data_IF_198241515259
#
_entry.id   IF_198241515259
#
_cell.length_a   1.000
_cell.length_b   1.000
_cell.length_c   1.000
_cell.angle_alpha   90.00
_cell.angle_beta   90.00
_cell.angle_gamma   90.00
#
_symmetry.space_group_name_H-M   'P 1'
#
loop_
_entity.id
_entity.type
_entity.pdbx_description
1 polymer ?
#
# COMPACT_ATOMS: atom_id res chain seq x y z
N UNK A 1 32.11 -12.11 -22.58
CA UNK A 1 31.89 -12.78 -23.69
C UNK A 1 30.28 -13.67 -23.90
N UNK A 2 30.69 -14.68 -23.00
CA UNK A 2 29.47 -15.82 -22.76
C UNK A 2 28.38 -15.24 -22.45
N UNK A 3 28.21 -14.37 -21.16
CA UNK A 3 27.27 -13.63 -20.60
C UNK A 3 26.48 -12.68 -21.40
N UNK A 4 26.70 -12.04 -22.25
CA UNK A 4 26.14 -11.30 -23.09
C UNK A 4 25.03 -12.40 -24.37
N UNK A 5 25.47 -13.44 -24.82
CA UNK A 5 25.40 -14.68 -25.69
C UNK A 5 23.58 -15.01 -25.15
N UNK A 6 24.00 -15.61 -23.50
CA UNK A 6 22.72 -15.72 -22.98
C UNK A 6 21.51 -15.46 -22.46
N UNK A 7 22.26 -13.38 -21.96
CA UNK A 7 21.58 -12.36 -21.49
C UNK A 7 21.85 -11.48 -21.79
N UNK A 8 21.38 -11.11 -23.25
CA UNK A 8 21.04 -9.93 -24.27
C UNK A 8 20.62 -8.56 -23.44
N UNK A 9 21.35 -7.75 -23.20
CA UNK A 9 21.62 -6.42 -22.80
C UNK A 9 19.63 -6.36 -22.82
N UNK A 10 18.75 -6.09 -21.98
CA UNK A 10 17.50 -6.02 -21.99
C UNK A 10 17.64 -4.85 -22.22
N UNK A 11 16.74 -4.68 -23.07
CA UNK A 11 16.00 -3.00 -24.04
C UNK A 11 15.88 -2.09 -22.59
N UNK A 12 15.88 -0.96 -22.36
CA UNK A 12 14.84 -0.44 -21.41
C UNK A 12 13.49 0.61 -21.68
N UNK A 13 12.95 -0.02 -20.41
CA UNK A 13 11.11 1.20 -21.16
C UNK A 13 10.50 0.09 -21.96
N UNK A 14 9.82 1.22 -22.68
CA UNK A 14 8.77 0.78 -23.28
C UNK A 14 9.59 -0.11 -24.81
N UNK A 15 10.70 -0.57 -25.00
CA UNK A 15 11.72 -1.03 -25.85
C UNK A 15 11.73 -2.72 -25.16
N UNK A 16 11.49 -2.65 -23.74
CA UNK A 16 11.38 -4.20 -23.14
C UNK A 16 10.22 -4.86 -23.43
N UNK A 17 9.94 -5.33 -24.41
CA UNK A 17 8.60 -6.11 -24.62
C UNK A 17 8.22 -6.85 -23.36
N UNK A 18 9.04 -7.67 -23.24
CA UNK A 18 9.23 -9.02 -22.30
C UNK A 18 8.47 -8.59 -20.66
N UNK A 19 9.26 -7.13 -20.62
CA UNK A 19 9.09 -6.36 -19.44
C UNK A 19 7.83 -5.77 -19.14
N UNK A 20 7.17 -5.29 -20.20
CA UNK A 20 5.82 -4.46 -20.57
C UNK A 20 5.02 -5.47 -20.18
N UNK A 21 4.96 -6.70 -20.62
CA UNK A 21 4.28 -8.18 -20.29
C UNK A 21 3.73 -7.96 -18.92
N UNK A 22 5.49 -8.69 -18.56
CA UNK A 22 4.74 -9.10 -16.93
C UNK A 22 4.46 -7.73 -16.17
N UNK A 23 4.82 -6.64 -16.89
CA UNK A 23 4.04 -5.32 -15.98
C UNK A 23 2.48 -5.38 -16.23
N UNK A 24 1.82 -5.34 -16.95
CA UNK A 24 0.63 -5.69 -17.96
C UNK A 24 0.07 -6.56 -17.04
N UNK A 25 0.72 -7.82 -16.63
CA UNK A 25 0.19 -9.39 -15.60
C UNK A 25 0.24 -8.35 -14.25
N UNK A 26 1.08 -8.11 -13.88
CA UNK A 26 1.12 -7.45 -12.78
C UNK A 26 -0.12 -6.44 -12.12
N UNK A 27 -0.24 -5.93 -13.21
CA UNK A 27 -1.87 -4.86 -12.92
C UNK A 27 -2.79 -5.54 -12.85
N UNK A 28 -2.88 -6.53 -14.06
CA UNK A 28 -4.53 -7.39 -14.11
C UNK A 28 -4.23 -7.93 -12.84
N UNK A 29 -3.25 -8.16 -12.09
CA UNK A 29 -3.80 -8.94 -10.78
C UNK A 29 -4.11 -8.27 -9.58
N UNK A 30 -3.43 -7.28 -9.71
CA UNK A 30 -3.51 -5.92 -8.67
C UNK A 30 -4.98 -5.70 -8.83
N UNK A 31 -5.70 -5.41 -10.00
CA UNK A 31 -6.87 -4.76 -10.50
C UNK A 31 -8.11 -6.30 -9.97
N UNK A 32 -7.45 -7.10 -10.26
CA UNK A 32 -8.25 -8.30 -9.43
C UNK A 32 -8.24 -8.65 -7.93
N UNK A 33 -7.29 -8.11 -7.17
CA UNK A 33 -7.20 -7.99 -5.97
C UNK A 33 -7.98 -7.22 -5.41
N UNK A 34 -8.96 -6.19 -5.58
CA UNK A 34 -9.65 -5.26 -5.24
C UNK A 34 -10.97 -5.96 -5.10
N UNK A 35 -11.30 -7.05 -5.71
CA UNK A 35 -12.96 -7.65 -5.94
C UNK A 35 -12.83 -8.93 -4.46
N UNK A 36 -13.42 -8.81 -3.55
CA UNK A 36 -13.14 -9.71 -2.38
C UNK A 36 -13.27 -11.08 -3.07
N UNK A 37 -14.55 -11.49 -4.14
CA UNK A 37 -14.84 -12.21 -4.54
C UNK A 37 -13.29 -13.26 -5.35
N UNK A 38 -12.56 -12.20 -5.64
CA UNK A 38 -11.27 -13.08 -6.17
C UNK A 38 -10.33 -13.30 -5.42
N UNK A 39 -9.86 -12.32 -4.25
CA UNK A 39 -9.13 -12.47 -3.57
C UNK A 39 -8.36 -14.10 -2.77
N UNK A 40 -9.63 -14.71 -2.78
CA UNK A 40 -9.48 -16.11 -2.33
C UNK A 40 -8.81 -17.13 -3.27
N UNK A 41 -9.27 -16.85 -4.25
CA UNK A 41 -8.42 -17.34 -5.60
C UNK A 41 -7.33 -17.50 -6.26
N UNK A 42 -7.20 -15.51 -5.55
CA UNK A 42 -6.06 -15.28 -5.89
C UNK A 42 -4.91 -16.14 -4.82
N UNK A 43 -5.40 -15.90 -3.62
CA UNK A 43 -4.59 -16.37 -2.16
C UNK A 43 -4.33 -18.12 -2.18
N UNK A 44 -5.55 -18.83 -3.15
CA UNK A 44 -5.14 -20.35 -3.11
C UNK A 44 -3.74 -20.69 -4.07
N UNK A 45 -3.82 -19.91 -4.96
CA UNK A 45 -3.09 -20.07 -6.33
C UNK A 45 -1.39 -19.81 -6.08
N UNK A 46 -1.22 -20.95 -5.59
CA UNK A 46 0.44 -21.08 -5.50
C UNK A 46 1.22 -20.51 -6.42
N UNK A 47 0.77 -20.65 -8.10
CA UNK A 47 2.13 -20.10 -9.15
C UNK A 47 1.53 -18.73 -8.85
N UNK A 48 0.40 -17.86 -8.82
CA UNK A 48 0.09 -16.01 -8.34
C UNK A 48 0.94 -15.86 -7.53
N UNK A 49 1.10 -16.37 -6.08
CA UNK A 49 1.87 -16.27 -5.05
C UNK A 49 3.32 -16.57 -5.43
N UNK A 50 3.87 -17.40 -5.96
CA UNK A 50 5.07 -17.35 -6.39
C UNK A 50 5.60 -15.72 -7.04
N UNK A 51 4.70 -15.95 -8.21
CA UNK A 51 5.06 -14.37 -9.17
C UNK A 51 4.47 -12.94 -8.27
N UNK A 52 3.68 -13.33 -7.28
CA UNK A 52 3.84 -11.79 -6.61
C UNK A 52 5.34 -11.77 -5.56
N UNK A 53 5.46 -12.76 -5.26
CA UNK A 53 6.96 -12.73 -4.58
C UNK A 53 8.04 -12.32 -5.08
N UNK A 54 8.39 -12.71 -6.54
CA UNK A 54 9.30 -12.88 -7.15
C UNK A 54 8.94 -10.80 -7.75
N UNK A 55 7.88 -10.78 -7.80
CA UNK A 55 7.73 -9.19 -8.45
C UNK A 55 7.90 -8.59 -7.18
N UNK A 56 8.01 -8.86 -5.52
CA UNK A 56 8.17 -7.49 -4.37
C UNK A 56 9.58 -7.57 -4.30
N UNK A 57 10.49 -8.78 -4.75
CA UNK A 57 11.94 -8.46 -4.95
C UNK A 57 12.82 -7.88 -6.17
N UNK A 58 11.54 -7.63 -7.07
CA UNK A 58 12.41 -7.18 -8.34
C UNK A 58 13.11 -5.59 -8.34
N UNK A 59 14.34 -5.91 -9.37
CA UNK A 59 14.68 -4.45 -9.57
C UNK A 59 13.61 -3.21 -9.92
N UNK A 60 12.94 -4.05 -10.36
CA UNK A 60 11.80 -2.53 -11.27
C UNK A 60 10.90 -1.98 -10.86
N UNK A 61 11.07 -1.25 -10.22
CA UNK A 61 10.26 -0.67 -8.47
C UNK A 61 8.66 -0.54 -8.81
N UNK A 62 8.11 -0.38 -10.14
CA UNK A 62 7.05 -0.54 -10.20
C UNK A 62 5.99 -1.69 -10.71
N UNK A 63 6.98 -2.21 -10.32
CA UNK A 63 6.73 -4.41 -10.72
C UNK A 63 7.01 -4.76 -8.92
N UNK A 64 8.26 -4.47 -8.67
CA UNK A 64 7.79 -4.05 -6.55
C UNK A 64 6.43 -3.45 -6.04
N UNK A 65 5.80 -2.56 -6.72
CA UNK A 65 5.12 -2.02 -5.89
C UNK A 65 4.02 -2.61 -6.05
N UNK A 66 3.64 -3.11 -7.42
CA UNK A 66 2.57 -3.44 -7.84
C UNK A 66 2.19 -5.30 -6.95
N UNK A 67 3.58 -6.07 -6.69
CA UNK A 67 3.71 -7.09 -5.84
C UNK A 67 3.25 -7.09 -4.74
N UNK A 68 3.64 -6.29 -3.72
CA UNK A 68 3.12 -5.48 -2.88
C UNK A 68 2.42 -4.76 -2.53
N UNK A 69 1.66 -4.37 -3.46
CA UNK A 69 -0.04 -3.77 -2.84
C UNK A 69 -0.76 -4.78 -3.65
N UNK A 70 -0.55 -5.87 -4.14
CA UNK A 70 -1.06 -7.06 -4.60
C UNK A 70 -1.37 -8.14 -3.61
N UNK A 71 -0.15 -8.48 -2.86
CA UNK A 71 0.36 -9.28 -1.54
C UNK A 71 -0.45 -8.39 -0.54
N UNK A 72 -0.50 -7.24 -0.09
CA UNK A 72 -1.27 -6.98 0.82
C UNK A 72 -2.54 -7.29 0.70
N UNK A 73 -3.63 -6.88 -0.88
CA UNK A 73 -4.79 -6.92 -0.78
C UNK A 73 -4.99 -8.56 -0.20
N UNK A 74 -4.13 -9.28 -0.89
CA UNK A 74 -4.70 -10.95 -0.55
C UNK A 74 -3.97 -11.68 0.62
N UNK A 75 -3.26 -10.77 1.61
CA UNK A 75 -2.79 -11.13 2.94
C UNK A 75 -3.97 -11.95 3.76
N UNK A 76 -5.22 -11.44 4.01
CA UNK A 76 -5.74 -12.16 4.51
C UNK A 76 -6.41 -13.35 4.27
N UNK A 77 -6.52 -13.85 3.09
CA UNK A 77 -6.76 -14.89 2.95
C UNK A 77 -5.53 -15.96 2.24
N UNK A 78 -4.53 -15.42 2.94
CA UNK A 78 -3.09 -16.44 2.62
C UNK A 78 -3.02 -17.67 3.89
N UNK A 79 -3.20 -18.67 3.83
CA UNK A 79 -2.78 -19.79 4.42
C UNK A 79 -1.41 -20.16 3.79
N UNK A 80 -0.63 -19.64 5.14
CA UNK A 80 0.67 -20.25 5.12
C UNK A 80 1.17 -21.80 4.59
N UNK A 81 1.98 -22.31 3.59
CA UNK A 81 2.49 -23.51 3.94
C UNK A 81 3.26 -24.12 5.01
N UNK A 82 3.17 -24.88 5.51
CA UNK A 82 4.14 -25.02 6.51
C UNK A 82 6.07 -24.66 6.63
N UNK A 83 6.67 -25.00 7.58
CA UNK A 83 7.84 -24.61 7.70
C UNK A 83 8.70 -24.96 6.76
N UNK A 84 8.40 -26.63 6.49
CA UNK A 84 9.40 -26.86 4.99
C UNK A 84 9.25 -26.07 3.85
N UNK A 85 8.70 -24.91 3.28
CA UNK A 85 8.46 -24.75 1.92
C UNK A 85 8.83 -23.11 2.15
N UNK A 86 9.91 -22.58 1.00
CA UNK A 86 10.79 -21.67 0.36
C UNK A 86 9.24 -20.78 0.71
N UNK A 87 8.35 -20.82 0.29
CA UNK A 87 7.73 -19.83 0.06
C UNK A 87 7.48 -19.13 1.28
N UNK A 88 6.75 -19.78 2.07
CA UNK A 88 6.74 -19.38 3.40
C UNK A 88 7.54 -18.51 4.54
N UNK A 89 8.96 -18.97 4.04
CA UNK A 89 10.17 -18.37 4.22
C UNK A 89 10.68 -17.00 3.36
N UNK A 90 10.32 -17.20 2.31
CA UNK A 90 10.11 -15.81 0.98
C UNK A 90 9.09 -15.00 1.77
N UNK A 91 7.78 -15.24 1.87
CA UNK A 91 6.95 -14.50 2.67
C UNK A 91 7.45 -13.42 3.92
N UNK A 92 8.19 -14.43 5.15
CA UNK A 92 8.63 -13.85 6.14
C UNK A 92 9.89 -12.61 5.71
N UNK A 93 10.62 -13.31 5.00
CA UNK A 93 11.51 -12.34 4.60
C UNK A 93 11.06 -11.03 4.15
N UNK A 94 10.81 -11.42 3.42
CA UNK A 94 9.75 -9.84 2.16
C UNK A 94 9.28 -8.92 3.16
N UNK A 95 8.71 -9.50 4.81
CA UNK A 95 7.73 -8.48 5.38
C UNK A 95 8.91 -7.76 5.96
N UNK A 96 10.27 -8.91 6.70
CA UNK A 96 11.20 -8.39 7.69
C UNK A 96 12.32 -7.56 6.59
N UNK A 97 12.11 -7.40 5.57
CA UNK A 97 13.19 -6.47 4.32
C UNK A 97 11.73 -5.67 4.42
N UNK A 98 10.71 -5.27 3.95
CA UNK A 98 9.84 -4.10 4.42
C UNK A 98 10.18 -3.36 5.73
N UNK A 99 9.75 -3.47 6.87
CA UNK A 99 10.04 -2.99 7.69
C UNK A 99 10.98 -2.50 8.17
N UNK A 100 12.40 -3.25 8.16
CA UNK A 100 13.67 -2.90 7.81
C UNK A 100 14.11 -1.58 6.82
N UNK A 101 13.28 -1.28 6.36
CA UNK A 101 13.58 -0.57 4.73
C UNK A 101 13.57 1.09 5.20
N UNK A 102 14.33 1.83 4.90
CA UNK A 102 13.84 3.49 5.08
C UNK A 102 13.35 4.06 4.54
N UNK A 103 12.54 3.22 3.52
CA UNK A 103 11.12 3.52 2.33
C UNK A 103 9.80 3.58 3.66
N UNK A 104 9.06 4.50 3.29
CA UNK A 104 7.66 4.42 4.02
C UNK A 104 6.64 3.84 3.43
N UNK A 105 7.17 3.52 1.86
CA UNK A 105 5.86 3.00 1.63
C UNK A 105 6.23 1.37 1.69
N UNK A 106 7.19 1.19 1.59
CA UNK A 106 7.98 -0.33 1.93
C UNK A 106 7.08 -1.01 3.48
N UNK A 107 7.96 0.31 4.56
CA UNK A 107 7.30 -0.13 5.94
C UNK A 107 5.90 -0.28 6.02
N UNK A 108 5.15 0.97 5.77
CA UNK A 108 3.81 0.65 5.86
C UNK A 108 3.08 -0.90 4.75
N UNK A 109 3.57 -1.11 3.68
CA UNK A 109 2.89 -2.37 2.99
C UNK A 109 3.77 -3.63 4.18
N UNK A 110 5.07 -3.70 4.45
CA UNK A 110 5.33 -4.42 5.85
C UNK A 110 4.49 -5.15 6.94
N UNK A 111 3.67 -3.57 7.13
CA UNK A 111 3.33 -3.48 8.45
C UNK A 111 1.42 -3.88 7.60
N UNK A 112 1.19 -3.77 7.27
CA UNK A 112 -0.03 -3.92 6.50
C UNK A 112 -0.22 -5.50 5.76
N UNK A 113 1.07 -5.94 5.22
CA UNK A 113 0.85 -7.61 4.42
C UNK A 113 0.75 -8.43 5.83
N UNK A 114 1.97 -7.99 6.98
CA UNK A 114 1.67 -8.84 8.49
C UNK A 114 0.46 -8.97 8.85
N UNK A 115 -0.21 -7.69 9.05
CA UNK A 115 -1.71 -7.56 10.12
C UNK A 115 -2.29 -8.25 9.19
N UNK A 116 -2.52 -8.18 7.65
CA UNK A 116 -3.64 -9.19 7.31
C UNK A 116 -3.12 -10.76 7.67
N UNK A 117 -1.61 -11.22 7.67
CA UNK A 117 -1.56 -12.54 7.51
C UNK A 117 -2.17 -13.01 8.97
N UNK A 118 -1.92 -11.78 10.33
CA UNK A 118 -2.60 -12.63 11.52
C UNK A 118 -4.23 -12.45 11.34
N UNK A 119 -4.98 -12.68 10.19
CA UNK A 119 -6.49 -12.59 10.23
C UNK A 119 -6.66 -13.93 9.94
N UNK A 120 -5.99 -14.49 9.46
CA UNK A 120 -5.77 -16.36 9.68
C UNK A 120 -4.87 -16.49 10.88
N UNK A 121 -6.10 -17.29 11.63
CA UNK A 121 -5.66 -18.08 12.90
C UNK A 121 -4.41 -19.45 12.89
N UNK A 122 -4.60 -20.22 11.56
CA UNK A 122 -3.67 -21.03 11.24
C UNK A 122 -2.47 -20.57 10.81
N UNK A 123 -2.64 -19.31 10.90
CA UNK A 123 -1.12 -18.93 10.38
C UNK A 123 0.18 -18.44 11.87
N UNK A 124 -0.72 -18.92 13.07
CA UNK A 124 -0.14 -18.03 13.74
C UNK A 124 0.62 -18.83 14.60
N UNK A 125 0.69 -19.77 14.65
CA UNK A 125 2.12 -20.37 15.20
C UNK A 125 3.66 -20.18 14.36
N UNK A 126 3.09 -20.15 12.69
CA UNK A 126 4.05 -19.54 11.93
C UNK A 126 4.61 -18.18 12.23
N UNK A 127 3.71 -17.35 12.19
CA UNK A 127 4.01 -15.89 12.96
C UNK A 127 4.50 -15.18 13.83
N UNK A 128 4.46 -16.12 15.10
CA UNK A 128 4.84 -16.16 16.47
C UNK A 128 6.55 -16.84 16.35
N UNK A 129 6.90 -18.13 15.81
CA UNK A 129 8.02 -18.15 15.14
C UNK A 129 9.00 -17.64 14.87
N UNK A 130 8.16 -16.71 13.04
CA UNK A 130 9.61 -16.17 12.32
C UNK A 130 9.36 -14.75 12.58
N UNK A 131 8.34 -14.13 13.33
CA UNK A 131 8.72 -12.32 13.55
C UNK A 131 9.29 -12.12 14.36
N UNK A 132 10.69 -11.82 14.05
CA UNK A 132 11.87 -11.76 15.21
C UNK A 132 11.56 -10.31 16.26
N UNK A 133 12.24 -10.30 17.16
CA UNK A 133 12.39 -9.27 17.93
C UNK A 133 12.66 -7.90 17.41
N UNK A 134 13.44 -8.31 16.81
CA UNK A 134 13.82 -6.77 16.23
C UNK A 134 12.94 -6.00 14.83
N UNK A 135 12.18 -6.94 14.60
CA UNK A 135 10.41 -6.59 13.85
C UNK A 135 9.53 -5.76 14.53
N UNK A 136 9.29 -6.63 15.89
CA UNK A 136 8.95 -5.79 16.76
C UNK A 136 9.17 -4.31 17.40
N UNK A 137 11.01 -4.60 17.51
CA UNK A 137 10.83 -2.91 17.79
C UNK A 137 11.52 -1.82 16.52
N UNK A 138 10.89 -2.54 15.22
CA UNK A 138 10.76 -1.58 13.99
C UNK A 138 9.51 -1.16 14.12
N UNK A 139 8.33 -2.00 14.27
CA UNK A 139 7.35 -1.64 14.26
C UNK A 139 6.81 -0.67 15.69
N UNK A 140 7.62 -0.58 16.68
CA UNK A 140 6.64 -0.02 18.08
C UNK A 140 7.74 1.19 17.64
N UNK A 141 8.83 1.45 17.13
CA UNK A 141 9.41 2.91 16.81
C UNK A 141 8.70 4.16 15.97
N UNK A 142 7.74 3.27 14.91
CA UNK A 142 7.22 4.30 14.48
C UNK A 142 5.98 5.22 15.35
N UNK A 143 5.18 4.32 16.72
CA UNK A 143 4.58 5.47 17.27
C UNK A 143 5.20 6.68 17.51
N UNK A 144 6.16 7.39 17.28
CA UNK A 144 6.98 8.10 18.12
C UNK A 144 7.35 9.13 16.62
N UNK A 145 6.34 8.63 15.75
CA UNK A 145 7.03 9.63 14.66
C UNK A 145 5.82 10.50 14.56
N UNK A 146 5.93 11.92 13.74
CA UNK A 146 4.73 12.76 13.52
C UNK A 146 4.28 12.27 12.46
N UNK A 147 3.93 10.76 11.85
CA UNK A 147 3.33 10.62 10.47
C UNK A 147 2.08 9.84 11.11
N UNK A 148 0.67 10.59 10.65
CA UNK A 148 -0.50 10.04 11.34
C UNK A 148 -0.49 8.54 10.94
N UNK A 149 -0.18 8.60 9.15
CA UNK A 149 -0.64 7.08 8.97
C UNK A 149 0.32 6.33 9.18
N UNK A 150 1.55 6.36 9.64
CA UNK A 150 2.50 5.21 10.11
C UNK A 150 2.01 4.96 11.61
N UNK A 151 1.69 5.88 12.27
CA UNK A 151 1.20 5.58 13.63
C UNK A 151 0.16 5.09 13.75
N UNK A 152 -1.05 4.97 12.56
CA UNK A 152 -2.48 4.15 12.46
C UNK A 152 -2.15 2.73 12.02
N UNK A 153 -1.30 2.88 11.30
CA UNK A 153 -1.11 1.32 10.28
C UNK A 153 0.19 0.76 11.44
N UNK A 154 0.95 1.24 12.41
CA UNK A 154 1.72 0.25 13.39
C UNK A 154 0.44 -0.04 14.82
N UNK A 155 -0.44 0.91 14.74
CA UNK A 155 -1.73 0.40 15.92
C UNK A 155 -2.35 -0.96 15.57
N UNK A 156 -2.66 -0.64 14.37
CA UNK A 156 -3.29 -2.11 13.60
C UNK A 156 -2.50 -3.44 13.60
N UNK A 157 -1.25 -2.98 13.19
CA UNK A 157 -0.49 -4.19 13.26
C UNK A 157 -0.33 -4.88 14.98
N UNK A 158 -0.61 -3.88 15.36
CA UNK A 158 0.45 -4.19 16.82
C UNK A 158 -1.23 -4.65 17.65
N UNK A 159 -2.11 -4.28 16.86
CA UNK A 159 -3.60 -4.89 17.57
C UNK A 159 -3.71 -6.18 16.80
N UNK A 160 -3.68 -6.32 15.95
CA UNK A 160 -3.33 -7.90 14.89
C UNK A 160 -2.51 -8.62 16.04
N UNK A 161 -1.23 -8.15 15.91
CA UNK A 161 -0.42 -8.85 16.93
C UNK A 161 -0.68 -9.32 18.39
N UNK A 162 -1.22 -8.69 18.83
CA UNK A 162 -2.09 -9.11 20.28
C UNK A 162 -2.87 -10.04 20.44
N UNK A 163 -3.85 -9.80 19.03
CA UNK A 163 -4.98 -11.27 18.96
C UNK A 163 -4.30 -12.60 18.82
N UNK A 164 -2.76 -12.72 18.77
CA UNK A 164 -2.01 -13.92 18.66
C UNK A 164 -1.86 -14.79 19.57
N UNK A 165 -2.06 -13.76 21.49
CA UNK A 165 -1.44 -14.37 22.47
C UNK A 165 -0.63 -13.89 23.12
N UNK A 166 -0.29 -15.15 23.94
CA UNK A 166 1.01 -14.58 25.07
C UNK A 166 2.29 -14.44 24.23
N UNK A 167 2.75 -14.74 22.84
CA UNK A 167 3.84 -14.93 22.56
C UNK A 167 4.29 -13.59 21.85
N UNK A 168 3.40 -13.07 21.33
CA UNK A 168 3.07 -11.76 20.18
C UNK A 168 3.45 -10.66 21.37
N UNK A 169 2.28 -10.79 22.61
CA UNK A 169 2.15 -9.38 23.45
C UNK A 169 3.42 -9.99 24.55
N UNK A 170 4.30 -10.77 24.92
CA UNK A 170 5.67 -11.12 25.49
C UNK A 170 6.29 -10.21 24.67
N UNK A 171 6.77 -10.44 23.43
CA UNK A 171 7.65 -9.73 21.68
C UNK A 171 7.75 -8.37 22.34
N UNK A 172 6.13 -7.97 22.43
CA UNK A 172 5.82 -6.41 22.77
C UNK A 172 5.96 -6.25 23.56
N UNK A 173 5.89 -6.59 24.71
CA UNK A 173 6.17 -5.64 25.91
C UNK A 173 7.61 -5.54 26.56
N UNK A 174 8.24 -6.63 25.47
CA UNK A 174 10.18 -6.70 25.42
C UNK A 174 10.58 -5.44 24.70
N UNK A 175 10.06 -4.35 24.05
CA UNK A 175 10.66 -3.70 23.45
C UNK A 175 10.17 -2.18 24.81
N UNK A 176 11.83 -1.94 24.84
CA UNK A 176 11.95 -0.93 25.43
C UNK A 176 10.92 0.24 25.15
N UNK A 177 10.36 0.69 26.95
CA UNK A 177 9.13 1.59 26.53
C UNK A 177 7.85 1.68 25.56
N UNK A 178 7.80 0.24 24.98
CA UNK A 178 6.68 0.20 24.17
C UNK A 178 5.16 0.54 24.86
N UNK A 179 5.23 0.17 25.94
CA UNK A 179 3.98 0.28 27.05
C UNK A 179 3.86 1.65 27.38
N UNK A 180 4.99 2.47 27.58
CA UNK A 180 4.81 4.03 27.67
C UNK A 180 4.29 4.92 26.54
N UNK A 181 5.37 4.20 25.35
CA UNK A 181 4.74 4.82 24.16
C UNK A 181 3.48 4.81 23.71
N UNK A 182 2.68 3.80 24.20
CA UNK A 182 1.35 3.37 23.71
C UNK A 182 0.59 3.78 24.81
N UNK A 183 0.50 4.06 26.22
CA UNK A 183 -0.13 4.97 27.06
C UNK A 183 0.21 6.25 26.65
N UNK A 184 1.46 6.97 25.93
CA UNK A 184 1.46 8.30 25.48
C UNK A 184 0.53 8.57 24.24
N UNK A 185 0.11 7.97 23.75
CA UNK A 185 -1.01 8.04 22.56
C UNK A 185 -2.38 8.44 23.42
N UNK A 186 -2.76 7.73 24.08
CA UNK A 186 -4.21 7.66 25.19
C UNK A 186 -4.55 9.20 25.13
N UNK A 187 -3.08 9.96 24.99
CA UNK A 187 -3.29 11.65 25.58
C UNK A 187 -2.71 12.72 24.57
N UNK A 188 -2.56 11.69 23.42
CA UNK A 188 -2.60 12.18 22.12
C UNK A 188 -3.47 13.30 21.44
N UNK A 189 -3.41 14.47 21.30
CA UNK A 189 -4.20 14.94 20.38
C UNK A 189 -4.13 14.95 18.94
N UNK A 190 -4.72 14.95 18.07
CA UNK A 190 -4.46 14.60 16.61
C UNK A 190 -3.93 15.94 15.77
N UNK A 191 -4.21 17.16 16.66
CA UNK A 191 -4.02 18.60 16.22
C UNK A 191 -2.06 18.78 16.51
N UNK A 192 -1.32 17.94 17.14
CA UNK A 192 -0.04 17.40 17.91
C UNK A 192 0.83 16.88 15.96
N UNK A 193 -0.21 16.52 14.94
CA UNK A 193 0.26 15.70 13.87
C UNK A 193 0.25 16.88 12.69
N UNK A 194 -0.31 18.35 12.85
CA UNK A 194 -0.40 19.30 11.96
C UNK A 194 -1.55 19.34 11.15
N UNK A 195 -1.74 20.32 10.36
CA UNK A 195 -2.93 20.68 9.78
C UNK A 195 -2.81 19.14 8.63
N UNK A 196 -1.72 18.88 7.97
CA UNK A 196 -2.24 17.74 6.98
C UNK A 196 -2.17 16.28 7.27
N UNK A 197 -2.62 16.02 8.92
CA UNK A 197 -3.05 15.42 9.04
C UNK A 197 -4.37 15.30 9.25
N UNK A 198 -4.97 16.21 9.76
CA UNK A 198 -6.30 16.44 9.69
C UNK A 198 -7.00 16.51 8.51
N UNK A 199 -6.36 16.63 7.19
CA UNK A 199 -7.08 16.70 5.90
C UNK A 199 -6.94 15.02 5.59
N UNK A 200 -6.06 14.31 6.22
CA UNK A 200 -6.10 12.64 5.94
C UNK A 200 -6.90 12.27 6.44
N UNK A 201 -7.39 12.32 8.15
CA UNK A 201 -8.05 11.43 8.84
C UNK A 201 -9.58 12.58 8.98
N UNK A 202 -9.98 13.73 7.88
CA UNK A 202 -11.19 13.70 7.51
C UNK A 202 -12.53 13.29 7.57
N UNK A 203 -12.97 12.37 8.20
CA UNK A 203 -14.21 12.27 8.87
C UNK A 203 -15.05 11.88 7.37
N UNK A 204 -15.36 10.48 7.09
CA UNK A 204 -16.20 9.88 6.51
C UNK A 204 -17.53 9.72 7.25
N UNK A 205 -17.66 11.59 7.82
CA UNK A 205 -19.14 11.79 7.48
C UNK A 205 -19.87 11.03 6.90
N UNK A 206 -20.73 9.81 7.07
CA UNK A 206 -21.87 9.44 6.17
C UNK A 206 -23.22 10.13 6.36
N UNK A 207 -23.45 11.40 5.85
CA UNK A 207 -24.61 12.23 5.62
C UNK A 207 -25.57 11.59 5.76
N UNK A 208 -26.42 10.85 7.54
CA UNK A 208 -27.35 10.82 7.75
C UNK A 208 -28.40 11.76 7.23
N UNK A 209 -29.58 10.67 6.31
CA UNK A 209 -30.45 12.31 5.71
C UNK A 209 -30.93 12.35 6.50
N UNK A 210 -31.06 13.94 7.00
CA UNK A 210 -32.05 14.35 8.19
C UNK A 210 -31.36 15.40 8.42
N UNK A 211 -31.89 16.70 7.56
CA UNK A 211 -32.04 18.19 7.54
C UNK A 211 -31.68 18.90 6.29
N UNK A 212 -32.74 18.58 5.46
CA UNK A 212 -33.44 20.02 4.82
C UNK A 212 -34.18 20.38 6.05
N UNK A 213 -33.76 21.80 6.18
CA UNK A 213 -34.42 23.05 6.45
C UNK A 213 -33.88 24.08 6.82
N UNK A 214 -33.47 25.32 6.55
CA UNK A 214 -33.48 26.40 7.12
C UNK A 214 -31.98 26.83 7.22
N UNK A 215 -31.39 28.47 6.23
CA UNK A 215 -32.15 29.22 6.24
C UNK A 215 -31.24 30.10 5.06
N UNK A 216 -32.49 30.61 4.09
CA UNK A 216 -32.02 31.60 3.50
C UNK A 216 -32.00 33.15 4.43
N UNK A 217 -31.02 33.84 4.03
CA UNK A 217 -30.71 35.12 3.92
C UNK A 217 -29.53 36.02 3.16
N UNK A 218 -30.19 36.47 2.00
CA UNK A 218 -29.45 37.66 1.29
C UNK A 218 -29.86 38.82 1.57
N UNK A 219 -28.77 39.76 1.27
CA UNK A 219 -29.05 41.10 0.69
C UNK A 219 -27.56 41.22 -0.22
N UNK A 220 -27.55 41.68 -1.58
CA UNK A 220 -27.11 42.39 -2.35
C UNK A 220 -26.81 43.65 -1.67
N UNK A 221 -25.68 44.92 -2.05
CA UNK A 221 -25.28 45.25 -3.18
C UNK A 221 -23.46 45.47 -3.24
N UNK A 222 -22.92 46.41 -4.18
CA UNK A 222 -22.84 47.04 -5.32
C UNK A 222 -21.72 46.76 -6.27
N UNK A 223 -21.80 47.25 -7.43
CA UNK A 223 -20.93 47.40 -8.60
C UNK A 223 -19.54 47.99 -8.50
N UNK A 224 -18.38 47.37 -9.05
CA UNK A 224 -17.81 48.08 -10.20
C UNK A 224 -17.32 46.95 -11.14
N UNK A 225 -17.54 48.21 -12.46
CA UNK A 225 -17.26 47.28 -14.00
C UNK A 225 -15.84 47.08 -14.15
N UNK A 226 -14.51 46.75 -14.99
CA UNK A 226 -14.09 47.06 -15.68
C UNK A 226 -13.82 45.80 -16.56
N UNK A 227 -14.31 46.23 -18.14
CA UNK A 227 -14.17 46.15 -19.49
C UNK A 227 -13.07 45.39 -19.99
N UNK A 228 -13.31 44.13 -20.08
CA UNK A 228 -11.95 43.22 -21.66
C UNK A 228 -12.60 42.60 -22.78
N UNK A 229 -12.83 42.93 -23.49
CA UNK A 229 -12.96 42.32 -24.66
C UNK A 229 -12.33 40.85 -25.13
N UNK A 230 -13.02 39.80 -24.94
CA UNK A 230 -12.72 38.67 -25.84
C UNK A 230 -13.27 38.28 -27.42
N UNK A 231 -12.15 38.48 -28.53
CA UNK A 231 -12.71 38.21 -29.84
C UNK A 231 -12.57 36.96 -30.28
N UNK A 232 -13.48 36.18 -30.40
CA UNK A 232 -13.31 34.55 -31.00
C UNK A 232 -12.29 34.57 -32.14
N UNK A 233 -11.26 33.61 -32.19
CA UNK A 233 -10.95 32.99 -33.47
C UNK A 233 -10.81 31.12 -33.16
N UNK A 234 -11.06 31.02 -34.81
CA UNK A 234 -11.35 29.43 -34.75
C UNK A 234 -10.54 28.73 -35.42
N UNK A 235 -10.40 27.39 -35.25
CA UNK A 235 -9.83 26.04 -35.29
C UNK A 235 -8.70 25.56 -36.26
N UNK A 236 -7.47 24.94 -36.29
CA UNK A 236 -6.77 24.67 -36.88
C UNK A 236 -6.97 23.83 -38.17
N UNK A 237 -6.46 24.30 -39.55
CA UNK A 237 -6.67 22.42 -40.65
C UNK A 237 -5.76 21.44 -40.70
N UNK A 238 -6.03 20.60 -41.06
CA UNK A 238 -5.55 19.02 -41.05
C UNK A 238 -4.54 18.64 -43.10
N UNK A 239 -3.51 18.56 -42.33
CA UNK A 239 -2.67 18.16 -43.32
C UNK A 239 -3.37 17.34 -44.51
N UNK A 240 -3.69 17.55 -45.91
CA UNK A 240 -3.74 16.83 -46.47
C UNK A 240 -2.36 15.77 -47.19
N UNK A 241 -2.80 14.57 -47.58
CA UNK A 241 -1.68 13.21 -48.70
C UNK A 241 -2.72 13.02 -50.02
N UNK A 242 -1.73 12.98 -50.52
CA UNK A 242 -1.85 11.95 -52.00
C UNK A 242 -2.92 13.27 -52.78
N UNK A 243 -2.62 13.32 -54.52
CA UNK A 243 -1.97 12.16 -55.37
C UNK A 243 -1.40 12.97 -56.16
N UNK A 244 -0.46 12.07 -56.76
CA UNK A 244 0.75 12.76 -58.24
C UNK A 244 -0.28 11.77 -59.11
N UNK A 245 -0.56 12.40 -60.32
CA UNK A 245 -0.59 11.73 -61.51
C UNK A 245 -1.44 12.70 -62.92
N UNK A 246 -0.83 12.27 -64.07
CA UNK A 246 -0.57 12.80 -65.22
C UNK A 246 -0.20 14.24 -65.61
#
# INVERSE_FOLDING_TARGET
IWESLFHPPRKLGINDIEGQRVLQIAVILRNLSFEEGNVKLLAANRTCLRFLLLSAHSHFISLRQLGLDTLGNIAAELLLDPVDFKTTHLMFHTVTKCLMSRDRFLKMRGMEILGNLCKAEDNGVLICEYVDQDSYREIICHLTLPDVLLVISTLEVLYMLTEMGDVACTKIAKVEKSIDMLVCLVSMDIQMFGPDALAAVKLIEHPSSSHQMLSEIRPQAIEQVQTQTHVASAPVPLYNIGEKKR
#
